data_IF_232743272346
#
_entry.id   IF_232743272346
#
_cell.length_a   1.000
_cell.length_b   1.000
_cell.length_c   1.000
_cell.angle_alpha   90.00
_cell.angle_beta   90.00
_cell.angle_gamma   90.00
#
_symmetry.space_group_name_H-M   'P 1'
#
loop_
_entity.id
_entity.type
_entity.pdbx_description
1 polymer ?
#
# COMPACT_ATOMS: atom_id res chain seq x y z
N UNK A 1 -23.21 20.90 46.43
CA UNK A 1 -22.54 19.94 45.28
C UNK A 1 -23.09 18.73 45.61
N UNK A 2 -23.06 18.30 46.39
CA UNK A 2 -23.45 16.64 47.07
C UNK A 2 -25.15 16.78 47.52
N UNK A 3 -26.06 17.57 47.74
CA UNK A 3 -27.20 17.31 47.88
C UNK A 3 -27.71 17.11 46.25
N UNK A 4 -27.31 18.20 45.17
CA UNK A 4 -27.83 18.38 44.12
C UNK A 4 -27.38 17.50 43.14
N UNK A 5 -26.19 16.30 43.81
CA UNK A 5 -26.06 15.14 43.31
C UNK A 5 -26.86 14.05 43.51
N UNK A 6 -27.11 13.50 44.95
CA UNK A 6 -28.12 13.12 45.16
C UNK A 6 -29.82 12.63 44.48
N UNK A 7 -30.11 14.36 44.99
CA UNK A 7 -31.24 14.61 43.94
C UNK A 7 -31.09 13.83 42.47
N UNK A 8 -30.32 14.20 41.80
CA UNK A 8 -30.30 13.84 40.43
C UNK A 8 -29.89 12.18 40.48
N UNK A 9 -29.54 11.64 41.14
CA UNK A 9 -29.15 9.85 41.21
C UNK A 9 -30.47 9.08 42.01
N UNK A 10 -31.20 10.20 42.59
CA UNK A 10 -32.76 9.87 43.02
C UNK A 10 -33.42 8.37 42.32
N UNK A 11 -33.50 8.94 41.21
CA UNK A 11 -34.63 8.38 40.35
C UNK A 11 -33.69 7.18 39.78
N UNK A 12 -32.75 6.99 40.30
CA UNK A 12 -31.65 5.29 40.04
C UNK A 12 -32.21 4.35 41.36
N UNK A 13 -33.04 4.69 41.53
CA UNK A 13 -33.26 4.32 42.73
C UNK A 13 -31.80 3.65 43.69
N UNK A 14 -31.93 2.26 44.57
CA UNK A 14 -30.73 1.75 45.00
C UNK A 14 -29.29 2.10 44.33
N UNK A 15 -29.46 1.71 42.97
CA UNK A 15 -28.25 1.69 42.25
C UNK A 15 -27.84 3.30 42.31
N UNK A 16 -28.96 4.31 42.20
CA UNK A 16 -28.47 5.84 42.55
C UNK A 16 -27.94 6.12 44.30
N UNK A 17 -28.44 5.55 45.26
CA UNK A 17 -28.15 5.30 46.17
C UNK A 17 -26.46 4.97 46.87
N UNK A 18 -26.44 3.64 46.02
CA UNK A 18 -25.13 3.03 46.21
C UNK A 18 -23.77 3.87 45.53
N UNK A 19 -24.32 4.74 44.62
CA UNK A 19 -23.34 5.43 43.57
C UNK A 19 -23.16 6.94 44.17
N UNK A 20 -23.75 7.52 45.06
CA UNK A 20 -24.03 8.43 45.91
C UNK A 20 -23.00 8.73 47.33
N UNK A 21 -23.67 7.43 47.87
CA UNK A 21 -22.75 7.03 48.96
C UNK A 21 -21.28 6.57 48.84
N UNK A 22 -20.76 6.30 47.49
CA UNK A 22 -19.15 5.33 47.84
C UNK A 22 -18.94 6.80 47.44
N UNK A 23 -19.09 7.93 46.45
CA UNK A 23 -18.70 9.20 46.27
C UNK A 23 -18.69 10.06 47.48
N UNK A 24 -19.93 10.05 48.16
CA UNK A 24 -19.63 10.41 49.48
C UNK A 24 -18.62 10.46 50.48
N UNK A 25 -18.46 8.91 50.99
CA UNK A 25 -16.94 8.65 51.15
C UNK A 25 -15.59 8.81 50.99
N UNK A 26 -15.81 9.50 49.57
CA UNK A 26 -14.61 9.99 49.11
C UNK A 26 -14.43 11.99 49.55
N UNK A 27 -14.96 12.31 50.49
CA UNK A 27 -15.32 13.50 51.24
C UNK A 27 -14.91 13.10 52.50
N UNK A 28 -14.01 14.14 53.22
CA UNK A 28 -13.13 14.40 54.39
C UNK A 28 -14.78 14.65 55.45
N UNK A 29 -15.57 15.39 55.04
CA UNK A 29 -16.88 16.20 55.56
C UNK A 29 -18.20 14.95 55.67
N UNK A 30 -17.73 13.90 55.41
CA UNK A 30 -18.85 12.79 55.32
C UNK A 30 -18.95 11.77 56.58
N UNK A 31 -20.08 11.73 56.92
CA UNK A 31 -20.12 11.10 58.51
C UNK A 31 -21.26 9.78 58.47
N UNK A 32 -21.24 8.90 59.02
CA UNK A 32 -22.08 7.97 58.60
C UNK A 32 -23.43 8.35 58.71
N UNK A 33 -23.85 9.26 59.82
CA UNK A 33 -24.88 9.46 60.06
C UNK A 33 -25.74 10.09 58.58
N UNK A 34 -25.12 10.70 57.53
CA UNK A 34 -25.17 11.15 56.56
C UNK A 34 -26.15 10.91 55.13
N UNK A 35 -25.54 9.48 55.71
CA UNK A 35 -26.70 7.93 54.24
C UNK A 35 -28.23 8.28 54.84
N UNK A 36 -28.74 8.97 55.96
CA UNK A 36 -29.96 9.06 55.96
C UNK A 36 -30.41 9.94 55.25
N UNK A 37 -29.88 11.14 54.82
CA UNK A 37 -29.91 12.31 53.95
C UNK A 37 -30.42 11.82 52.49
N UNK A 38 -30.29 10.41 51.87
CA UNK A 38 -30.76 9.98 50.94
C UNK A 38 -32.33 9.62 50.95
N UNK A 39 -33.33 9.33 51.85
CA UNK A 39 -34.10 9.37 52.29
C UNK A 39 -34.68 10.51 52.00
N UNK A 40 -34.32 11.60 52.57
CA UNK A 40 -35.28 12.78 52.24
C UNK A 40 -34.81 13.70 50.97
N UNK A 41 -34.13 13.13 49.86
CA UNK A 41 -34.46 13.38 48.22
C UNK A 41 -35.28 12.73 47.98
N UNK A 42 -36.50 13.90 47.05
CA UNK A 42 -37.43 13.03 46.03
C UNK A 42 -37.09 13.34 44.41
N UNK A 43 -36.30 13.48 44.35
CA UNK A 43 -35.93 13.22 43.05
C UNK A 43 -36.25 14.00 41.78
N UNK A 44 -37.49 14.51 42.19
CA UNK A 44 -38.53 15.77 40.98
C UNK A 44 -37.59 16.66 40.39
N UNK A 45 -36.30 17.32 40.50
CA UNK A 45 -36.09 18.54 39.82
C UNK A 45 -35.06 18.27 38.90
N UNK A 46 -34.30 17.14 38.50
CA UNK A 46 -33.19 16.53 38.00
C UNK A 46 -32.85 15.21 38.08
N UNK A 47 -32.84 14.49 36.69
CA UNK A 47 -31.73 13.30 36.52
C UNK A 47 -30.59 13.24 36.26
N UNK A 48 -30.34 11.78 36.38
CA UNK A 48 -28.86 11.42 36.15
C UNK A 48 -28.03 12.23 35.36
N UNK A 49 -28.89 12.43 34.06
CA UNK A 49 -28.04 12.94 33.10
C UNK A 49 -27.16 14.54 33.43
N UNK A 50 -27.77 14.91 34.40
CA UNK A 50 -27.23 16.55 34.81
C UNK A 50 -26.41 16.05 35.57
N UNK A 51 -25.66 14.99 35.89
CA UNK A 51 -24.79 14.33 36.98
C UNK A 51 -23.17 14.40 35.53
N UNK A 52 -23.60 13.53 34.33
CA UNK A 52 -22.91 13.47 33.20
C UNK A 52 -22.42 14.64 32.70
N UNK A 53 -23.42 15.53 32.26
CA UNK A 53 -23.59 17.20 31.98
C UNK A 53 -22.43 18.54 32.48
N UNK A 54 -22.39 17.78 33.66
CA UNK A 54 -21.13 18.41 34.74
C UNK A 54 -20.15 17.96 34.71
N UNK A 55 -19.99 16.02 34.40
CA UNK A 55 -18.93 15.73 34.37
C UNK A 55 -17.85 16.14 33.24
N UNK A 56 -18.69 16.52 31.80
CA UNK A 56 -18.43 16.73 30.45
C UNK A 56 -18.33 18.48 30.62
N UNK A 57 -19.09 18.72 31.58
CA UNK A 57 -18.02 20.48 31.90
C UNK A 57 -16.94 20.69 32.69
N UNK A 58 -16.92 19.68 33.40
CA UNK A 58 -15.48 19.85 34.42
C UNK A 58 -14.30 19.19 33.70
N UNK A 59 -14.44 17.97 32.06
CA UNK A 59 -13.28 17.74 31.08
C UNK A 59 -13.74 16.26 30.93
N UNK A 60 -14.47 15.50 31.88
CA UNK A 60 -14.94 14.33 31.69
C UNK A 60 -15.49 13.62 30.17
N UNK A 61 -14.61 12.94 29.42
CA UNK A 61 -15.00 12.26 27.99
C UNK A 61 -15.95 11.19 28.34
N UNK A 62 -16.89 11.28 27.79
CA UNK A 62 -17.99 10.06 27.91
C UNK A 62 -17.23 9.06 27.20
N UNK A 63 -16.95 7.73 27.33
CA UNK A 63 -16.56 6.46 26.58
C UNK A 63 -17.52 6.41 25.50
N UNK A 64 -19.14 6.07 25.63
CA UNK A 64 -20.32 6.35 25.06
C UNK A 64 -20.63 6.63 23.82
N UNK A 65 -19.49 8.13 23.91
CA UNK A 65 -19.94 9.48 22.90
C UNK A 65 -18.64 8.87 21.59
N UNK A 66 -19.51 9.67 19.91
CA UNK A 66 -19.47 9.32 18.68
C UNK A 66 -17.62 9.91 18.97
N UNK A 67 -17.41 11.13 19.67
CA UNK A 67 -16.12 11.35 19.70
C UNK A 67 -15.26 10.46 20.28
N UNK A 68 -15.43 9.81 21.40
CA UNK A 68 -14.13 8.51 21.23
C UNK A 68 -14.29 7.29 20.77
N UNK A 69 -15.05 6.82 20.01
CA UNK A 69 -15.15 5.47 18.73
C UNK A 69 -14.65 6.17 17.87
N UNK A 70 -14.11 7.74 17.65
CA UNK A 70 -13.13 7.96 16.25
C UNK A 70 -11.67 7.67 16.98
N UNK A 71 -10.94 7.47 17.94
CA UNK A 71 -9.96 6.83 18.28
C UNK A 71 -9.96 5.74 19.11
N UNK A 72 -10.53 4.77 18.20
CA UNK A 72 -10.96 3.32 18.38
C UNK A 72 -9.49 3.18 19.11
N UNK A 73 -9.49 2.95 20.42
CA UNK A 73 -8.30 1.81 20.70
C UNK A 73 -8.44 0.33 20.80
N UNK A 74 -7.43 0.17 19.35
CA UNK A 74 -7.22 -1.42 19.40
C UNK A 74 -7.13 -2.41 20.94
N UNK A 75 -7.96 -3.56 21.06
CA UNK A 75 -7.60 -4.47 21.75
C UNK A 75 -6.70 -4.93 22.25
N UNK A 76 -5.84 -4.35 22.87
CA UNK A 76 -4.19 -4.43 23.70
C UNK A 76 -4.18 -5.95 24.38
N UNK A 77 -3.88 -7.22 24.26
CA UNK A 77 -4.30 -8.94 24.42
C UNK A 77 -2.29 -8.83 24.32
N UNK A 78 -2.01 -9.08 25.70
CA UNK A 78 -0.30 -9.03 25.99
C UNK A 78 0.34 -8.05 25.63
N UNK A 79 -0.05 -6.89 25.72
CA UNK A 79 0.75 -6.16 24.82
C UNK A 79 1.11 -6.18 23.19
N UNK A 80 0.64 -6.54 22.80
CA UNK A 80 0.42 -6.92 21.12
C UNK A 80 -1.35 -5.77 20.71
N UNK A 81 -0.37 -5.30 19.89
CA UNK A 81 -1.88 -3.99 19.13
C UNK A 81 -2.04 -4.63 18.01
N UNK A 82 -3.21 -5.47 18.07
CA UNK A 82 -3.53 -6.16 16.35
C UNK A 82 -4.53 -4.90 15.79
N UNK A 83 -3.60 -4.53 14.23
CA UNK A 83 -4.84 -3.82 13.70
C UNK A 83 -5.49 -4.52 12.13
N UNK A 84 -6.50 -5.12 12.49
CA UNK A 84 -7.10 -5.48 11.31
C UNK A 84 -7.90 -4.72 10.40
N UNK A 85 -7.46 -4.90 8.99
CA UNK A 85 -8.14 -4.18 8.07
C UNK A 85 -9.01 -4.55 7.18
N UNK A 86 -10.15 -4.17 6.82
CA UNK A 86 -10.95 -4.79 6.34
C UNK A 86 -11.41 -4.34 4.89
N UNK A 87 -12.11 -4.58 3.77
CA UNK A 87 -12.63 -3.82 2.88
C UNK A 87 -13.85 -2.88 2.91
N UNK A 88 -13.44 -1.54 2.95
CA UNK A 88 -14.11 -0.70 2.97
C UNK A 88 -13.07 0.55 4.45
N UNK A 89 -12.59 -0.32 5.09
CA UNK A 89 -11.90 0.46 6.38
C UNK A 89 -10.80 1.31 6.08
N UNK A 90 -10.14 0.98 4.49
CA UNK A 90 -9.49 2.18 3.32
C UNK A 90 -10.09 2.40 1.98
N UNK A 91 -9.88 3.91 2.08
CA UNK A 91 -10.73 4.41 0.78
C UNK A 91 -9.15 4.95 -0.08
N UNK A 92 -8.23 3.86 -0.27
CA UNK A 92 -7.41 3.70 -0.85
C UNK A 92 -7.79 3.94 -2.70
N UNK A 93 -7.99 4.91 -3.47
CA UNK A 93 -8.24 4.78 -4.32
C UNK A 93 -6.76 4.08 -5.61
N UNK A 94 -6.97 3.07 -5.60
CA UNK A 94 -6.07 2.36 -6.70
C UNK A 94 -6.71 2.81 -7.94
N UNK A 95 -6.11 3.32 -9.07
CA UNK A 95 -6.41 3.60 -10.12
C UNK A 95 -5.48 2.24 -11.41
N UNK A 96 -6.06 1.84 -12.03
CA UNK A 96 -5.88 0.30 -13.01
C UNK A 96 -5.76 0.60 -14.28
N UNK A 97 -4.84 0.20 -14.71
CA UNK A 97 -4.86 0.17 -16.50
C UNK A 97 -5.53 -1.11 -16.59
N UNK A 98 -5.22 -2.59 -16.30
CA UNK A 98 -6.29 -3.51 -16.11
C UNK A 98 -6.50 -4.19 -14.55
N UNK A 99 -7.34 -3.71 -14.07
CA UNK A 99 -7.78 -4.24 -12.96
C UNK A 99 -7.61 -5.89 -12.49
N UNK A 100 -7.20 -6.65 -11.39
CA UNK A 100 -6.34 -5.86 -9.87
C UNK A 100 -5.01 -5.88 -10.58
N UNK A 101 -4.67 -6.45 -12.49
CA UNK A 101 -3.22 -6.63 -12.24
C UNK A 101 -2.18 -5.07 -12.85
N UNK A 102 -2.40 -4.47 -13.18
CA UNK A 102 -1.83 -3.32 -13.33
C UNK A 102 -2.16 -2.18 -12.93
N UNK A 103 -1.72 -1.99 -11.93
CA UNK A 103 -1.76 -0.68 -11.22
C UNK A 103 -1.20 0.51 -12.29
N UNK A 104 -1.81 1.97 -12.25
CA UNK A 104 -1.32 2.89 -13.38
C UNK A 104 -0.22 3.39 -11.89
N UNK A 105 1.05 3.86 -13.16
CA UNK A 105 2.48 4.92 -12.73
C UNK A 105 3.55 4.15 -11.51
N UNK A 106 2.63 2.82 -11.34
CA UNK A 106 3.48 2.24 -10.50
C UNK A 106 4.99 1.47 -10.90
N UNK A 107 5.29 0.68 -9.98
CA UNK A 107 6.22 -0.20 -10.75
C UNK A 107 6.59 -1.75 -10.22
N UNK A 108 6.00 -2.86 -11.10
CA UNK A 108 5.69 -4.35 -10.84
C UNK A 108 7.17 -4.96 -10.81
N UNK A 109 7.27 -6.04 -10.01
CA UNK A 109 8.31 -6.93 -10.22
C UNK A 109 7.81 -8.26 -10.45
N UNK A 110 8.23 -8.85 -11.99
CA UNK A 110 8.04 -10.18 -12.26
C UNK A 110 9.19 -10.98 -12.04
N UNK A 111 9.47 -11.58 -10.89
CA UNK A 111 10.60 -12.70 -10.54
C UNK A 111 10.66 -13.93 -10.53
N UNK A 112 11.32 -14.93 -11.30
CA UNK A 112 11.34 -15.98 -11.46
C UNK A 112 12.65 -16.60 -11.73
N UNK A 113 12.49 -18.19 -11.91
CA UNK A 113 13.37 -18.88 -12.42
C UNK A 113 13.54 -18.80 -14.21
N UNK A 114 14.33 -19.02 -14.71
CA UNK A 114 14.07 -18.93 -16.64
C UNK A 114 12.75 -20.30 -16.64
N UNK A 115 12.49 -19.16 -18.00
CA UNK A 115 11.05 -20.41 -18.26
C UNK A 115 9.52 -20.56 -17.64
N UNK A 116 9.92 -20.28 -16.26
CA UNK A 116 8.81 -20.04 -15.09
C UNK A 116 7.53 -18.82 -15.82
N UNK A 117 7.55 -18.43 -17.61
CA UNK A 117 6.35 -18.10 -18.28
C UNK A 117 6.02 -17.10 -17.84
N UNK A 118 7.15 -15.41 -17.17
CA UNK A 118 7.15 -14.51 -16.64
C UNK A 118 6.94 -13.33 -18.23
N UNK A 119 7.65 -13.88 -18.96
CA UNK A 119 7.37 -12.85 -20.37
C UNK A 119 6.25 -13.09 -21.43
N UNK A 120 5.81 -14.33 -20.78
CA UNK A 120 4.46 -14.76 -21.35
C UNK A 120 3.01 -14.06 -20.93
N UNK A 121 3.50 -14.36 -19.01
CA UNK A 121 2.02 -13.79 -18.66
C UNK A 121 1.96 -12.27 -18.46
N UNK A 122 3.15 -11.45 -18.73
CA UNK A 122 3.37 -9.64 -18.94
C UNK A 122 2.87 -9.78 -20.33
N UNK A 123 3.32 -10.68 -21.51
CA UNK A 123 2.47 -10.36 -22.67
C UNK A 123 1.14 -10.15 -22.66
N UNK A 124 0.42 -11.52 -21.81
CA UNK A 124 -0.79 -11.60 -21.48
C UNK A 124 -1.65 -10.50 -21.16
N UNK A 125 -1.12 -9.73 -20.02
CA UNK A 125 -1.57 -8.45 -19.47
C UNK A 125 -1.23 -7.13 -20.10
N UNK A 126 -0.58 -6.98 -20.92
CA UNK A 126 -0.25 -5.88 -21.81
C UNK A 126 -1.12 -5.99 -23.00
N UNK A 127 -1.58 -7.12 -23.45
CA UNK A 127 -2.32 -7.35 -24.70
C UNK A 127 -3.80 -7.63 -24.29
N UNK A 128 -4.14 -7.70 -23.18
CA UNK A 128 -5.32 -7.51 -22.36
C UNK A 128 -5.40 -5.97 -21.95
N UNK A 129 -4.28 -4.90 -21.91
CA UNK A 129 -4.24 -3.47 -21.91
C UNK A 129 -4.48 -2.77 -22.89
N UNK A 130 -4.09 -3.29 -24.06
CA UNK A 130 -3.56 -2.67 -25.19
C UNK A 130 -4.89 -1.94 -26.00
N UNK A 131 -6.17 -2.32 -25.47
CA UNK A 131 -7.63 -1.54 -26.21
C UNK A 131 -7.39 -0.09 -25.45
N UNK A 132 -6.65 0.55 -24.55
CA UNK A 132 -6.57 1.35 -23.69
C UNK A 132 -5.30 2.24 -23.59
N UNK A 133 -4.26 1.33 -23.89
CA UNK A 133 -3.13 2.14 -23.47
C UNK A 133 -2.00 1.68 -24.62
N UNK A 134 -0.91 2.02 -24.72
CA UNK A 134 0.18 1.23 -25.60
C UNK A 134 1.17 1.12 -24.68
N UNK A 135 2.03 -0.21 -25.16
CA UNK A 135 3.09 -0.74 -24.52
C UNK A 135 4.46 -0.63 -25.25
N UNK A 136 5.55 -0.33 -24.25
CA UNK A 136 6.90 -0.22 -24.66
C UNK A 136 7.86 -1.50 -24.47
N UNK A 137 8.01 -2.14 -24.91
CA UNK A 137 8.68 -3.63 -24.44
C UNK A 137 10.27 -3.49 -24.67
N UNK A 138 11.15 -3.05 -23.95
CA UNK A 138 12.51 -3.17 -24.15
C UNK A 138 13.11 -4.61 -23.39
N UNK A 139 13.59 -5.27 -25.02
CA UNK A 139 14.27 -6.54 -24.70
C UNK A 139 15.63 -6.78 -24.90
N UNK A 140 16.64 -7.41 -24.10
CA UNK A 140 17.99 -8.05 -23.59
C UNK A 140 17.72 -9.41 -23.84
N UNK A 141 17.03 -10.19 -23.77
CA UNK A 141 16.90 -11.53 -23.91
C UNK A 141 16.37 -12.51 -24.66
N UNK A 142 15.31 -11.39 -25.62
CA UNK A 142 14.05 -12.47 -26.31
C UNK A 142 14.07 -11.30 -27.50
N UNK A 143 13.75 -12.18 -28.65
CA UNK A 143 14.07 -11.65 -30.02
C UNK A 143 12.75 -10.84 -30.35
N UNK A 144 12.67 -9.39 -30.67
CA UNK A 144 11.94 -8.48 -31.13
C UNK A 144 10.33 -9.02 -31.81
N UNK A 145 10.88 -10.09 -33.27
CA UNK A 145 9.83 -10.99 -33.82
C UNK A 145 8.99 -11.89 -33.08
N UNK A 146 9.40 -12.54 -31.78
CA UNK A 146 8.30 -13.67 -30.65
C UNK A 146 7.82 -12.30 -29.70
N UNK A 147 8.37 -11.28 -29.31
CA UNK A 147 7.36 -10.70 -28.75
C UNK A 147 6.18 -9.82 -29.13
N UNK A 148 6.61 -9.78 -30.46
CA UNK A 148 5.39 -8.81 -31.50
C UNK A 148 4.22 -10.04 -31.48
N UNK A 149 4.72 -10.96 -32.04
CA UNK A 149 3.85 -12.65 -31.92
C UNK A 149 2.99 -12.60 -31.36
N UNK A 150 4.01 -12.97 -29.54
CA UNK A 150 3.51 -13.26 -28.73
C UNK A 150 1.80 -12.17 -28.21
N UNK A 151 2.21 -10.94 -28.55
CA UNK A 151 1.16 -9.92 -27.90
C UNK A 151 0.18 -9.82 -29.25
N UNK A 152 0.32 -10.50 -30.74
CA UNK A 152 -0.87 -10.56 -31.24
C UNK A 152 -1.74 -12.13 -30.79
N UNK A 153 -1.05 -13.25 -30.67
CA UNK A 153 -1.68 -14.29 -29.91
C UNK A 153 -2.43 -14.33 -29.03
N UNK A 154 -2.05 -13.34 -28.05
CA UNK A 154 -2.61 -12.64 -26.90
C UNK A 154 -3.32 -12.14 -26.79
N UNK A 155 -4.51 -11.66 -28.38
CA UNK A 155 -5.01 -10.69 -28.98
C UNK A 155 -5.46 -9.45 -28.54
N UNK A 156 -4.01 -9.01 -28.18
CA UNK A 156 -3.26 -7.64 -28.17
C UNK A 156 -3.63 -7.34 -29.88
N UNK A 157 -3.95 -5.64 -29.58
CA UNK A 157 -4.17 -4.65 -30.97
C UNK A 157 -3.00 -4.49 -31.88
N UNK A 158 -3.29 -4.63 -33.18
CA UNK A 158 -2.02 -3.98 -34.03
C UNK A 158 -1.48 -2.98 -33.72
N UNK A 159 -0.18 -2.45 -33.26
CA UNK A 159 0.18 -1.16 -33.31
C UNK A 159 0.31 -0.53 -31.89
N UNK A 160 0.27 -1.31 -30.91
CA UNK A 160 -0.38 -1.02 -29.83
C UNK A 160 0.92 -1.15 -28.42
N UNK A 161 1.75 -2.03 -29.74
CA UNK A 161 3.08 -2.80 -29.02
C UNK A 161 4.66 -2.29 -29.57
N UNK A 162 5.36 -1.87 -29.33
CA UNK A 162 6.66 -1.74 -29.66
C UNK A 162 7.41 -2.04 -28.97
N UNK A 163 8.63 -2.64 -29.67
CA UNK A 163 10.08 -3.17 -28.83
C UNK A 163 11.20 -2.86 -29.35
N UNK A 164 12.23 -2.80 -27.95
CA UNK A 164 13.09 -1.51 -28.44
C UNK A 164 14.06 -3.13 -28.04
N UNK A 165 14.99 -3.61 -28.94
CA UNK A 165 15.82 -4.51 -29.03
C UNK A 165 17.33 -4.17 -28.03
N UNK A 166 17.89 -4.01 -26.85
CA UNK A 166 19.12 -3.72 -26.47
C UNK A 166 20.17 -4.65 -26.88
N UNK A 167 21.27 -4.29 -27.77
CA UNK A 167 21.86 -5.68 -28.19
C UNK A 167 22.71 -5.34 -26.84
N UNK A 168 23.58 -6.88 -26.91
CA UNK A 168 24.44 -7.47 -25.78
C UNK A 168 26.02 -6.61 -26.77
N UNK A 169 26.06 -5.51 -25.28
CA UNK A 169 27.61 -5.08 -25.63
C UNK A 169 29.12 -6.19 -24.85
N UNK A 170 28.16 -6.76 -23.91
CA UNK A 170 29.24 -7.76 -22.77
C UNK A 170 28.51 -8.81 -22.73
N UNK A 171 29.31 -9.61 -22.99
CA UNK A 171 28.43 -11.31 -22.59
C UNK A 171 29.66 -11.99 -21.71
N UNK A 172 28.20 -12.68 -20.58
CA UNK A 172 29.39 -13.77 -19.41
C UNK A 172 30.06 -14.85 -20.44
N UNK A 173 30.98 -15.00 -20.24
CA UNK A 173 31.80 -16.02 -20.82
C UNK A 173 31.06 -17.58 -20.16
N UNK A 174 31.14 -17.63 -18.98
CA UNK A 174 30.23 -18.66 -18.32
C UNK A 174 28.76 -18.53 -18.00
N UNK A 175 28.28 -17.90 -18.69
CA UNK A 175 26.90 -17.97 -18.48
C UNK A 175 25.78 -17.59 -20.01
N UNK A 176 26.86 -17.07 -20.92
CA UNK A 176 26.56 -16.59 -22.31
C UNK A 176 25.50 -15.60 -22.24
N UNK A 177 25.50 -14.80 -21.06
CA UNK A 177 24.10 -14.17 -20.51
C UNK A 177 24.86 -12.59 -21.11
N UNK A 178 24.08 -11.95 -21.69
CA UNK A 178 24.26 -10.42 -21.91
C UNK A 178 24.59 -9.97 -19.88
N UNK A 179 25.28 -9.25 -20.34
CA UNK A 179 25.70 -8.55 -18.62
C UNK A 179 25.17 -7.06 -19.07
N UNK A 180 25.86 -6.72 -20.24
CA UNK A 180 25.65 -5.41 -20.18
C UNK A 180 25.12 -5.22 -21.83
N UNK A 181 24.21 -4.40 -22.05
CA UNK A 181 23.89 -4.06 -23.50
C UNK A 181 23.81 -2.95 -24.32
N UNK A 182 23.41 -2.39 -25.33
CA UNK A 182 23.70 -0.91 -25.73
C UNK A 182 22.35 0.06 -25.21
N UNK A 183 21.75 -0.55 -24.13
CA UNK A 183 20.61 -0.05 -23.31
C UNK A 183 20.85 0.31 -22.02
N UNK A 184 20.76 1.30 -21.40
CA UNK A 184 20.86 1.78 -19.63
C UNK A 184 19.61 2.41 -19.17
N UNK A 185 18.82 1.74 -18.09
CA UNK A 185 17.78 2.55 -17.30
C UNK A 185 18.41 3.65 -16.98
N UNK A 186 19.44 3.95 -16.12
CA UNK A 186 19.71 5.14 -16.02
C UNK A 186 20.03 6.33 -16.72
N UNK A 187 20.41 6.43 -18.11
CA UNK A 187 20.76 7.17 -19.43
C UNK A 187 19.77 6.70 -20.48
N UNK A 188 19.25 6.12 -20.72
CA UNK A 188 18.40 6.34 -21.74
C UNK A 188 17.05 5.97 -21.50
N UNK A 189 16.47 5.42 -20.72
CA UNK A 189 14.76 5.18 -19.96
C UNK A 189 13.59 6.67 -20.44
N UNK A 190 14.38 7.21 -19.64
CA UNK A 190 13.77 8.76 -19.91
C UNK A 190 13.72 9.34 -21.49
N UNK A 191 14.59 9.19 -22.18
CA UNK A 191 14.64 9.52 -23.37
C UNK A 191 13.45 8.30 -24.44
N UNK A 192 13.61 7.13 -24.02
CA UNK A 192 13.06 6.17 -24.72
C UNK A 192 11.52 6.68 -24.49
N UNK A 193 11.16 6.41 -23.26
CA UNK A 193 9.73 7.22 -22.63
C UNK A 193 9.30 8.16 -24.05
N UNK A 194 10.32 9.58 -23.03
CA UNK A 194 9.61 10.57 -24.29
C UNK A 194 9.70 10.27 -25.56
N UNK A 195 10.72 9.46 -26.43
CA UNK A 195 10.82 9.31 -27.72
C UNK A 195 9.52 8.36 -27.86
N UNK A 196 9.13 7.38 -27.22
CA UNK A 196 7.91 6.67 -27.77
C UNK A 196 6.37 7.57 -27.36
N UNK A 197 6.38 8.45 -26.44
CA UNK A 197 5.48 9.43 -26.60
C UNK A 197 4.86 10.20 -27.33
N UNK A 198 6.08 10.42 -27.84
CA UNK A 198 6.35 11.71 -28.54
C UNK A 198 5.67 11.03 -30.03
N UNK A 199 6.27 9.75 -30.96
CA UNK A 199 5.94 9.29 -31.62
C UNK A 199 4.08 8.25 -31.60
N UNK A 200 4.22 8.06 -30.63
CA UNK A 200 2.94 7.59 -30.18
C UNK A 200 1.88 9.03 -30.10
N UNK A 201 2.03 10.25 -30.00
CA UNK A 201 1.43 11.18 -30.11
C UNK A 201 0.40 11.35 -31.07
N UNK A 202 0.27 10.72 -32.25
CA UNK A 202 -0.14 10.58 -33.33
C UNK A 202 -1.75 9.36 -33.14
N UNK A 203 -1.30 8.59 -32.13
CA UNK A 203 -2.28 8.02 -31.56
C UNK A 203 -2.88 8.22 -30.41
N UNK A 204 -3.89 9.41 -30.19
CA UNK A 204 -3.97 9.95 -28.58
C UNK A 204 -4.97 8.90 -28.00
N UNK A 205 -5.62 8.24 -28.79
CA UNK A 205 -6.69 6.75 -28.29
C UNK A 205 -6.10 5.93 -27.42
N UNK A 206 -4.87 6.00 -27.90
CA UNK A 206 -3.73 5.02 -27.19
C UNK A 206 -2.62 5.48 -25.96
N UNK A 207 -2.30 6.79 -25.40
CA UNK A 207 -1.30 6.97 -24.68
C UNK A 207 -0.29 5.41 -24.35
N UNK A 208 0.73 5.60 -23.98
CA UNK A 208 2.04 5.33 -23.67
C UNK A 208 1.58 4.74 -22.23
N UNK A 209 1.16 3.61 -21.60
CA UNK A 209 0.81 3.13 -20.23
C UNK A 209 2.20 2.03 -19.43
N UNK A 210 2.42 1.75 -20.49
CA UNK A 210 3.20 0.14 -19.69
C UNK A 210 4.47 0.15 -20.33
N UNK A 211 5.63 -0.04 -19.57
CA UNK A 211 6.88 0.34 -20.17
C UNK A 211 7.45 -1.41 -19.45
N UNK A 212 8.00 -2.33 -20.27
CA UNK A 212 8.28 -3.50 -19.82
C UNK A 212 9.94 -3.76 -20.31
N UNK A 213 10.48 -4.19 -19.10
CA UNK A 213 11.58 -4.88 -19.10
C UNK A 213 12.75 -5.85 -19.14
N UNK A 214 12.84 -6.60 -20.06
CA UNK A 214 13.12 -7.85 -19.84
C UNK A 214 14.48 -8.03 -20.59
N UNK A 215 15.44 -8.66 -19.28
CA UNK A 215 15.41 -8.94 -18.57
C UNK A 215 16.31 -7.51 -17.65
N UNK A 216 15.51 -6.94 -16.31
CA UNK A 216 16.12 -5.96 -16.06
C UNK A 216 18.06 -6.46 -15.69
N UNK A 217 18.36 -7.69 -15.23
CA UNK A 217 19.61 -7.05 -14.90
C UNK A 217 20.93 -7.10 -15.89
N UNK A 218 20.09 -7.38 -17.25
CA UNK A 218 21.22 -6.92 -18.57
C UNK A 218 20.87 -5.09 -18.92
N UNK A 219 20.02 -4.74 -18.52
CA UNK A 219 19.43 -3.39 -18.99
C UNK A 219 19.86 -2.14 -17.68
N UNK A 220 20.72 -2.93 -16.73
CA UNK A 220 21.29 -1.94 -15.66
C UNK A 220 22.44 -2.08 -15.32
N UNK A 221 23.57 -1.18 -15.89
CA UNK A 221 24.87 -1.09 -15.48
C UNK A 221 25.17 -0.70 -13.85
N UNK A 222 25.29 -2.12 -12.90
CA UNK A 222 25.50 -2.06 -11.90
C UNK A 222 27.10 -0.80 -11.77
N UNK A 223 27.28 -0.59 -10.14
CA UNK A 223 28.84 0.26 -9.77
C UNK A 223 29.45 -0.95 -9.22
N UNK A 224 30.69 -0.65 -9.33
CA UNK A 224 32.02 -1.92 -8.80
C UNK A 224 31.40 -2.55 -7.66
N UNK A 225 31.63 -3.88 -7.78
CA UNK A 225 30.44 -4.18 -6.40
C UNK A 225 29.08 -4.67 -6.55
N UNK A 226 28.07 -3.86 -7.08
CA UNK A 226 26.51 -3.90 -7.01
C UNK A 226 26.12 -5.27 -8.07
N UNK A 227 24.94 -5.74 -7.88
CA UNK A 227 24.25 -6.71 -9.02
C UNK A 227 22.64 -6.63 -8.59
N UNK A 228 22.27 -7.33 -9.02
CA UNK A 228 20.60 -7.25 -9.21
C UNK A 228 20.37 -8.20 -7.81
N UNK A 229 21.19 -8.32 -6.96
CA UNK A 229 21.12 -9.58 -5.45
C UNK A 229 21.67 -8.35 -4.67
N UNK A 230 22.02 -7.15 -4.84
CA UNK A 230 22.14 -6.29 -3.78
C UNK A 230 21.70 -5.44 -3.30
N UNK A 231 20.93 -5.48 -2.10
CA UNK A 231 19.06 -4.72 -2.26
C UNK A 231 19.14 -3.44 -2.38
N UNK A 232 20.81 -2.90 -1.69
CA UNK A 232 21.25 -1.33 -1.78
C UNK A 232 20.87 -0.98 -3.23
N UNK A 233 20.70 -1.51 -4.17
CA UNK A 233 21.16 -1.08 -5.65
C UNK A 233 19.99 -1.24 -6.49
N UNK A 234 19.52 -2.66 -6.02
CA UNK A 234 18.10 -2.69 -6.47
C UNK A 234 17.26 -1.71 -5.95
N UNK A 235 16.99 -1.35 -4.51
CA UNK A 235 16.08 -0.08 -4.05
C UNK A 235 16.68 1.15 -4.73
N UNK A 236 18.02 1.18 -5.14
CA UNK A 236 18.27 2.86 -6.02
C UNK A 236 17.51 2.93 -7.13
N UNK A 237 17.64 1.47 -7.93
CA UNK A 237 17.12 1.65 -9.11
C UNK A 237 15.84 1.48 -9.65
N UNK A 238 14.75 0.79 -8.65
CA UNK A 238 13.76 0.89 -8.11
C UNK A 238 12.90 2.18 -8.24
N UNK A 239 13.56 2.96 -6.98
CA UNK A 239 13.55 4.70 -6.97
C UNK A 239 13.37 5.47 -7.96
N UNK A 240 14.27 5.49 -8.85
CA UNK A 240 14.75 5.62 -10.35
C UNK A 240 13.64 5.62 -10.96
N UNK A 241 13.33 4.49 -11.18
CA UNK A 241 12.17 3.87 -11.97
C UNK A 241 10.17 4.07 -11.50
N UNK A 242 10.04 4.83 -9.97
CA UNK A 242 9.02 5.24 -9.21
C UNK A 242 9.08 6.66 -9.69
N UNK A 243 10.23 7.59 -9.33
CA UNK A 243 10.29 8.75 -10.22
C UNK A 243 9.85 8.55 -11.52
N UNK A 244 10.31 8.03 -12.40
CA UNK A 244 9.95 8.53 -13.64
C UNK A 244 8.26 7.72 -13.75
N UNK A 245 7.94 6.74 -13.25
CA UNK A 245 6.28 6.43 -13.21
C UNK A 245 5.89 7.13 -12.92
N UNK A 246 5.82 7.74 -11.98
CA UNK A 246 5.20 9.29 -11.41
C UNK A 246 4.96 10.15 -12.29
N UNK A 247 6.66 10.32 -12.92
CA UNK A 247 6.70 11.94 -13.87
C UNK A 247 6.10 11.75 -15.28
N UNK A 248 6.01 10.25 -15.49
CA UNK A 248 5.10 10.47 -16.93
C UNK A 248 4.20 9.25 -17.04
N UNK A 249 3.36 9.26 -15.98
CA UNK A 249 1.92 8.09 -15.73
C UNK A 249 1.98 6.99 -16.04
N UNK A 250 3.48 6.40 -16.79
CA UNK A 250 3.90 5.11 -17.07
C UNK A 250 4.03 4.33 -15.62
N UNK A 251 3.86 2.91 -16.42
CA UNK A 251 3.95 1.73 -15.27
C UNK A 251 4.98 0.55 -15.86
N UNK A 252 5.89 0.47 -15.04
CA UNK A 252 7.14 -0.38 -15.04
C UNK A 252 6.98 -1.86 -14.65
N UNK A 253 7.17 -2.82 -15.76
CA UNK A 253 6.69 -4.34 -15.07
C UNK A 253 8.62 -4.53 -15.70
N UNK A 254 8.84 -4.92 -14.55
CA UNK A 254 10.27 -5.48 -14.35
C UNK A 254 10.83 -7.40 -14.19
N UNK A 255 10.89 -7.63 -15.93
CA UNK A 255 11.12 -9.08 -15.55
C UNK A 255 13.05 -9.42 -15.14
N UNK A 256 13.16 -10.41 -14.15
CA UNK A 256 13.74 -10.77 -13.32
C UNK A 256 14.12 -12.33 -13.20
N UNK A 257 15.53 -12.52 -12.73
CA UNK A 257 15.98 -14.07 -12.60
C UNK A 257 16.22 -13.99 -11.26
N UNK A 258 15.38 -14.76 -10.62
CA UNK A 258 16.11 -15.33 -9.34
C UNK A 258 17.62 -15.69 -9.07
N UNK A 259 18.39 -15.39 -8.53
CA UNK A 259 19.66 -16.28 -8.40
C UNK A 259 19.38 -17.15 -7.45
N UNK A 260 19.73 -17.90 -7.70
CA UNK A 260 20.36 -19.35 -6.89
C UNK A 260 21.43 -18.70 -5.61
N UNK A 261 20.36 -17.55 -4.32
CA UNK A 261 21.23 -17.36 -3.42
C UNK A 261 22.08 -18.61 -2.71
N UNK A 262 23.29 -18.22 -2.71
CA UNK A 262 24.67 -18.85 -1.72
C UNK A 262 24.25 -18.93 -0.21
N UNK A 263 23.11 -18.87 0.59
CA UNK A 263 22.35 -19.93 1.35
C UNK A 263 23.46 -20.32 2.10
N UNK A 264 24.98 -19.96 2.41
CA UNK A 264 25.49 -20.85 3.73
C UNK A 264 24.98 -21.76 4.65
N UNK A 265 24.50 -23.12 3.81
CA UNK A 265 24.07 -23.94 4.50
C UNK A 265 25.14 -24.38 5.48
N UNK A 266 25.38 -23.79 6.55
CA UNK A 266 25.50 -24.73 7.79
C UNK A 266 24.31 -24.96 8.75
N UNK A 267 24.22 -26.57 8.39
CA UNK A 267 23.30 -26.82 9.73
C UNK A 267 24.48 -28.14 9.52
N UNK A 268 24.91 -27.50 10.60
CA UNK A 268 25.88 -28.57 11.83
C UNK A 268 24.94 -28.62 12.89
#
# INVERSE_FOLDING_TARGET
MWVAVGQALKELGETGRGLWWNWSQTSDKCKPEDARKWDSFDGDRTGYRAVFAKAQAAGWLNPASNAAQINGAAPVRDGFVFKFTRPGDTVLNIEYLLDPWLPRATVIGCYGRGEAGKSSWTAQVCAAASGQVSTLWISSEERQDHILQRHLSCGGEIGTLAVLQALPTKIDPATKKAVATSFNVYEHMEGAVVAFQKDNSSRKDRPLGVVVLDAIGALVTWGKGENGNDDGAVKKMIAHLFTLSERYGVTFVILGHLNKGTGHGTCG
#
